data_IF_799007534654
#
_entry.id   IF_799007534654
#
_cell.length_a   1.000
_cell.length_b   1.000
_cell.length_c   1.000
_cell.angle_alpha   90.00
_cell.angle_beta   90.00
_cell.angle_gamma   90.00
#
_symmetry.space_group_name_H-M   'P 1'
#
loop_
_entity.id
_entity.type
_entity.pdbx_description
1 polymer ?
#
# COMPACT_ATOMS: atom_id res chain seq x y z
N UNK A 1 -13.12 25.20 -5.24
CA UNK A 1 -12.39 24.25 -4.58
C UNK A 1 -13.34 22.94 -4.31
N UNK A 2 -13.24 21.90 -4.96
CA UNK A 2 -14.60 20.55 -3.97
C UNK A 2 -13.90 20.40 -2.80
N UNK A 3 -14.74 20.52 -2.02
CA UNK A 3 -14.64 20.42 -0.69
C UNK A 3 -14.47 19.04 -0.54
N UNK A 4 -13.32 18.02 0.10
CA UNK A 4 -13.64 16.88 1.00
C UNK A 4 -13.16 16.79 1.85
N UNK A 5 -13.66 15.58 2.59
CA UNK A 5 -13.66 15.53 4.40
C UNK A 5 -12.11 14.86 4.52
N UNK A 6 -11.48 15.23 5.54
CA UNK A 6 -10.48 14.86 5.83
C UNK A 6 -10.62 14.03 7.08
N UNK A 7 -10.76 12.81 7.48
CA UNK A 7 -11.23 12.37 8.44
C UNK A 7 -10.37 12.04 9.85
N UNK A 8 -8.89 12.10 9.57
CA UNK A 8 -8.08 12.49 10.35
C UNK A 8 -7.14 11.14 10.72
N UNK A 9 -8.10 9.79 11.07
CA UNK A 9 -7.36 8.74 10.80
C UNK A 9 -7.05 7.72 10.22
N UNK A 10 -6.78 6.71 10.39
CA UNK A 10 -6.55 5.56 9.04
C UNK A 10 -6.88 4.44 9.51
N UNK A 11 -7.79 3.76 8.84
CA UNK A 11 -8.65 2.27 9.46
C UNK A 11 -7.45 1.13 9.85
N UNK A 12 -8.00 0.54 10.71
CA UNK A 12 -7.47 -0.78 10.78
C UNK A 12 -8.52 -1.51 11.18
N UNK A 13 -8.04 -3.17 11.92
CA UNK A 13 -9.06 -3.90 11.88
C UNK A 13 -9.99 -3.41 13.32
N UNK A 14 -9.33 -3.20 14.55
CA UNK A 14 -10.13 -2.34 15.50
C UNK A 14 -10.83 -1.18 15.56
N UNK A 15 -10.16 -0.30 14.34
CA UNK A 15 -10.95 0.84 14.04
C UNK A 15 -11.53 1.06 13.14
N UNK A 16 -12.59 0.39 12.06
CA UNK A 16 -12.96 0.60 10.95
C UNK A 16 -13.35 1.53 10.55
N UNK A 17 -13.58 2.15 9.18
CA UNK A 17 -13.58 2.74 8.36
C UNK A 17 -15.35 3.26 7.68
N UNK A 18 -16.14 3.69 8.03
CA UNK A 18 -17.27 3.84 7.23
C UNK A 18 -17.06 4.63 5.95
N UNK A 19 -17.12 3.78 4.88
CA UNK A 19 -17.27 4.28 3.65
C UNK A 19 -18.98 4.00 2.48
N UNK A 20 -18.74 3.81 1.27
CA UNK A 20 -20.31 4.13 0.58
C UNK A 20 -20.59 2.59 0.93
N UNK A 21 -20.02 1.58 0.37
CA UNK A 21 -20.23 0.16 0.39
C UNK A 21 -20.11 -0.36 1.56
N UNK A 22 -19.94 0.50 2.50
CA UNK A 22 -19.84 -0.40 4.66
C UNK A 22 -18.77 -0.17 5.50
N UNK A 23 -18.55 -0.57 6.42
CA UNK A 23 -17.17 -0.18 6.94
C UNK A 23 -15.82 -0.86 6.27
N UNK A 24 -14.56 -0.26 5.87
CA UNK A 24 -13.31 -0.54 5.69
C UNK A 24 -12.58 -1.24 7.13
N UNK A 25 -12.06 -2.40 6.55
CA UNK A 25 -11.56 -3.38 7.83
C UNK A 25 -10.17 -3.40 7.18
N UNK A 26 -8.87 -3.29 7.71
CA UNK A 26 -7.65 -3.11 7.43
C UNK A 26 -6.88 -4.24 8.04
N UNK A 27 -6.69 -4.89 7.76
CA UNK A 27 -5.73 -6.02 7.67
C UNK A 27 -4.11 -5.68 7.78
N UNK A 28 -2.73 -6.10 8.27
CA UNK A 28 -1.38 -5.78 7.64
C UNK A 28 -0.69 -7.25 8.41
N UNK A 29 -0.60 -7.77 7.06
CA UNK A 29 -0.12 -9.01 7.45
C UNK A 29 1.39 -9.01 7.84
N UNK A 30 1.33 -9.94 8.31
CA UNK A 30 2.62 -9.47 9.01
C UNK A 30 3.73 -9.69 8.07
N UNK A 31 4.90 -9.27 8.36
CA UNK A 31 6.18 -8.87 7.19
C UNK A 31 5.58 -9.48 5.28
N UNK A 32 4.63 -8.46 5.45
CA UNK A 32 3.62 -8.05 4.42
C UNK A 32 3.35 -9.81 3.48
N UNK A 33 3.57 -10.64 4.46
CA UNK A 33 3.52 -11.96 3.71
C UNK A 33 1.92 -12.66 4.20
N UNK A 34 1.25 -13.36 3.99
CA UNK A 34 0.14 -14.65 4.28
C UNK A 34 0.43 -15.75 3.37
N UNK A 35 0.25 -16.89 4.55
CA UNK A 35 0.40 -18.39 4.43
C UNK A 35 -1.21 -18.67 3.32
N UNK A 36 -0.93 -19.76 2.84
CA UNK A 36 -1.93 -20.11 1.98
C UNK A 36 -3.26 -20.23 2.96
N UNK A 37 -3.35 -20.84 4.04
CA UNK A 37 -4.28 -20.78 5.22
C UNK A 37 -4.41 -19.20 5.51
N UNK A 38 -3.85 -18.62 5.29
CA UNK A 38 -4.09 -17.09 5.91
C UNK A 38 -5.30 -16.66 4.29
N UNK A 39 -4.45 -16.72 3.46
CA UNK A 39 -5.05 -16.15 2.25
C UNK A 39 -6.63 -16.46 2.39
N UNK A 40 -7.02 -18.02 1.99
CA UNK A 40 -8.16 -18.24 2.11
C UNK A 40 -8.79 -18.23 3.06
N UNK A 41 -8.72 -18.40 4.50
CA UNK A 41 -9.21 -17.89 5.41
C UNK A 41 -9.93 -16.43 5.27
N UNK A 42 -8.61 -15.73 4.85
CA UNK A 42 -8.82 -13.99 4.31
C UNK A 42 -10.20 -13.82 3.20
N UNK A 43 -10.11 -14.66 2.39
CA UNK A 43 -11.13 -14.69 1.57
C UNK A 43 -12.46 -15.35 1.68
N UNK A 44 -12.30 -16.48 2.50
CA UNK A 44 -13.78 -16.93 2.92
C UNK A 44 -14.19 -15.70 3.43
N UNK A 45 -13.54 -14.94 4.77
CA UNK A 45 -14.02 -13.92 5.32
C UNK A 45 -14.73 -12.38 4.69
N UNK A 46 -13.94 -12.56 4.06
CA UNK A 46 -13.84 -11.36 2.97
C UNK A 46 -15.68 -11.37 1.83
N UNK A 47 -16.24 -12.70 1.94
CA UNK A 47 -17.24 -13.37 1.12
C UNK A 47 -18.67 -13.39 2.20
N UNK A 48 -18.11 -13.74 3.35
CA UNK A 48 -19.27 -14.13 4.76
C UNK A 48 -19.69 -12.48 5.04
N UNK A 49 -18.51 -11.84 5.60
CA UNK A 49 -18.73 -10.22 6.39
C UNK A 49 -18.87 -9.37 5.68
N UNK A 50 -18.55 -9.57 4.18
CA UNK A 50 -18.11 -8.10 3.23
C UNK A 50 -18.92 -8.31 2.06
N UNK A 51 -18.45 -7.77 0.79
CA UNK A 51 -18.98 -7.65 -0.39
C UNK A 51 -17.69 -8.27 -1.34
N UNK A 52 -17.05 -9.17 -0.57
CA UNK A 52 -16.16 -9.91 -1.16
C UNK A 52 -15.02 -9.23 -1.72
N UNK A 53 -14.80 -8.19 -2.43
CA UNK A 53 -13.76 -6.84 -2.58
C UNK A 53 -12.81 -7.02 -1.74
N UNK A 54 -11.38 -6.68 -2.42
CA UNK A 54 -10.54 -7.00 -1.49
C UNK A 54 -9.59 -6.05 -1.85
N UNK A 55 -9.03 -4.58 -1.32
CA UNK A 55 -7.91 -3.94 -1.94
C UNK A 55 -6.84 -3.99 -1.59
N UNK A 56 -5.71 -3.87 -2.13
CA UNK A 56 -4.15 -3.70 -1.84
C UNK A 56 -4.01 -2.12 -1.81
N UNK A 57 -3.30 -1.78 -0.15
CA UNK A 57 -3.02 -0.30 -0.22
C UNK A 57 -1.26 0.29 -0.48
N UNK A 58 -1.37 1.28 -0.48
CA UNK A 58 0.37 1.38 -0.89
C UNK A 58 1.50 1.27 -0.16
N UNK A 59 0.94 0.79 1.67
CA UNK A 59 1.57 0.17 2.72
C UNK A 59 1.76 -1.38 2.37
N UNK A 60 1.50 -2.02 1.37
CA UNK A 60 1.55 -3.38 1.17
C UNK A 60 0.00 -4.35 2.34
N UNK A 61 -0.46 -3.63 2.80
CA UNK A 61 -1.64 -3.96 3.87
C UNK A 61 -2.81 -4.55 2.35
N UNK A 62 -3.88 -5.34 2.83
CA UNK A 62 -5.25 -5.53 2.54
C UNK A 62 -6.39 -4.92 3.45
N UNK A 63 -7.57 -4.33 3.02
CA UNK A 63 -8.48 -3.91 3.13
C UNK A 63 -10.12 -4.59 2.43
N UNK A 64 -10.43 -5.21 3.42
CA UNK A 64 -11.63 -6.23 3.24
C UNK A 64 -12.88 -4.23 3.07
N UNK A 65 -14.10 -4.61 2.39
CA UNK A 65 -14.64 -3.91 2.21
C UNK A 65 -16.06 -4.44 2.38
N UNK A 66 -16.87 -3.36 2.83
CA UNK A 66 -18.44 -3.91 2.94
C UNK A 66 -19.14 -4.32 3.54
N UNK A 67 -18.72 -4.62 5.18
CA UNK A 67 -18.48 -4.87 6.47
C UNK A 67 -19.74 -4.09 6.61
N UNK A 68 -20.51 -4.69 6.70
CA UNK A 68 -21.70 -4.20 7.96
C UNK A 68 -21.22 -3.58 9.62
N UNK A 69 -21.84 -2.62 9.88
CA UNK A 69 -21.52 -2.18 11.36
C UNK A 69 -21.64 -3.37 12.30
N UNK A 70 -22.85 -4.19 12.16
CA UNK A 70 -23.34 -5.03 13.09
C UNK A 70 -22.67 -6.53 12.57
N UNK A 71 -21.92 -7.01 11.59
CA UNK A 71 -20.98 -7.83 11.34
C UNK A 71 -19.46 -7.91 11.59
N UNK A 72 -18.98 -6.43 12.08
CA UNK A 72 -17.67 -5.87 12.21
C UNK A 72 -17.05 -6.62 13.26
N UNK A 73 -17.67 -7.01 14.22
CA UNK A 73 -16.91 -7.92 15.54
C UNK A 73 -16.71 -9.50 15.35
N UNK A 74 -17.52 -10.13 14.50
CA UNK A 74 -17.67 -11.26 13.82
C UNK A 74 -16.52 -11.19 12.70
N UNK A 75 -16.46 -10.67 12.43
CA UNK A 75 -15.07 -10.61 11.22
C UNK A 75 -13.88 -10.64 11.88
N UNK A 76 -13.61 -9.86 13.12
CA UNK A 76 -12.42 -9.35 13.58
C UNK A 76 -12.23 -10.64 14.60
N UNK A 77 -13.14 -10.99 15.51
CA UNK A 77 -12.67 -12.93 15.72
C UNK A 77 -12.41 -13.97 14.58
N UNK A 78 -12.89 -13.63 13.74
CA UNK A 78 -12.47 -14.43 12.35
C UNK A 78 -10.84 -14.33 12.29
N UNK A 79 -11.06 -13.30 12.13
CA UNK A 79 -9.03 -12.53 11.93
C UNK A 79 -8.13 -12.48 12.52
N UNK A 80 -8.71 -12.52 13.84
CA UNK A 80 -7.87 -12.56 15.16
C UNK A 80 -7.58 -14.26 15.14
N UNK A 81 -8.57 -15.60 15.05
CA UNK A 81 -8.30 -16.95 14.69
C UNK A 81 -7.02 -17.40 13.76
N UNK A 82 -7.20 -16.17 12.84
CA UNK A 82 -6.28 -16.83 11.81
C UNK A 82 -4.52 -16.19 11.58
N UNK A 83 -4.24 -15.25 12.82
CA UNK A 83 -3.42 -14.54 13.14
C UNK A 83 -3.29 -13.18 12.09
N UNK A 84 -3.91 -12.69 11.61
CA UNK A 84 -3.94 -11.53 10.60
C UNK A 84 -4.14 -10.34 11.37
N UNK A 85 -4.97 -10.28 12.60
CA UNK A 85 -4.67 -9.12 13.32
C UNK A 85 -4.10 -9.23 14.86
N UNK A 86 -3.51 -8.06 15.46
CA UNK A 86 -2.83 -8.65 16.60
C UNK A 86 -4.05 -8.30 17.96
N UNK A 87 -4.15 -8.93 18.73
CA UNK A 87 -5.14 -8.97 19.61
C UNK A 87 -5.25 -7.59 20.48
N UNK A 88 -4.00 -7.19 20.66
CA UNK A 88 -3.51 -6.02 21.53
C UNK A 88 -4.44 -4.97 20.22
N UNK A 89 -5.40 -3.86 20.34
CA UNK A 89 -5.65 -3.11 19.43
C UNK A 89 -3.94 -1.80 19.63
N UNK A 90 -3.74 -1.91 20.91
CA UNK A 90 -2.62 -0.56 20.86
C UNK A 90 -1.43 -1.24 19.66
N UNK A 91 -0.99 -2.30 20.18
CA UNK A 91 0.04 -2.82 19.35
C UNK A 91 -0.57 -2.98 18.12
N UNK A 92 -1.66 -3.34 17.48
CA UNK A 92 -1.81 -3.43 15.85
C UNK A 92 -1.80 -2.34 15.10
N UNK A 93 -2.53 -1.04 15.97
CA UNK A 93 -2.07 0.92 15.58
C UNK A 93 -0.34 1.14 15.08
N UNK A 94 0.47 0.39 15.75
CA UNK A 94 1.86 -0.18 15.49
C UNK A 94 2.34 -0.24 14.65
N UNK A 95 1.63 -1.51 14.19
CA UNK A 95 1.87 -2.41 12.81
C UNK A 95 2.71 -2.11 11.96
N UNK A 96 2.24 -0.42 11.90
CA UNK A 96 2.61 0.16 9.96
C UNK A 96 4.07 -0.27 9.83
N UNK A 97 4.56 -0.89 9.36
CA UNK A 97 5.94 -2.07 8.74
C UNK A 97 6.05 -2.12 7.38
N UNK A 98 5.98 -1.06 6.82
CA UNK A 98 6.60 -1.91 5.11
C UNK A 98 7.44 -2.54 4.60
N UNK A 99 7.90 -3.67 4.14
CA UNK A 99 9.30 -4.57 4.49
C UNK A 99 9.22 -5.05 2.79
N UNK A 100 10.52 -5.23 2.56
CA UNK A 100 10.65 -5.27 1.08
C UNK A 100 10.10 -6.46 0.69
N UNK A 101 9.84 -6.52 -0.42
CA UNK A 101 8.47 -7.99 -0.50
C UNK A 101 9.52 -9.48 -0.92
N UNK A 102 10.56 -8.92 -1.41
CA UNK A 102 11.62 -9.91 -1.86
C UNK A 102 12.19 -10.76 -1.11
N UNK A 103 12.06 -10.31 0.35
CA UNK A 103 13.05 -10.48 1.12
C UNK A 103 13.02 -12.19 1.42
N UNK A 104 14.54 -12.54 1.88
CA UNK A 104 14.47 -14.26 2.00
C UNK A 104 14.44 -14.57 3.82
N UNK A 105 14.15 -15.64 3.91
CA UNK A 105 14.50 -16.23 5.48
C UNK A 105 15.62 -15.80 6.03
N UNK A 106 15.83 -15.16 7.03
CA UNK A 106 17.52 -15.16 7.26
C UNK A 106 18.22 -13.69 7.22
N UNK A 107 17.72 -13.31 5.78
CA UNK A 107 18.11 -11.91 5.42
C UNK A 107 18.18 -10.50 6.41
N UNK A 108 18.87 -9.56 5.98
CA UNK A 108 18.73 -8.47 7.33
C UNK A 108 17.31 -8.21 7.16
N UNK A 109 16.48 -7.90 6.02
CA UNK A 109 14.85 -7.73 6.09
C UNK A 109 14.04 -8.42 6.82
N UNK A 110 14.55 -9.77 6.74
CA UNK A 110 13.11 -10.66 7.51
C UNK A 110 13.85 -10.51 9.24
N UNK A 111 15.12 -10.67 9.68
CA UNK A 111 15.29 -10.18 10.67
C UNK A 111 14.82 -8.49 11.11
N UNK A 112 15.36 -7.88 10.57
CA UNK A 112 15.15 -6.75 11.51
C UNK A 112 13.55 -6.65 11.55
N UNK A 113 13.28 -6.79 10.22
CA UNK A 113 11.33 -6.54 10.66
C UNK A 113 10.88 -7.85 11.43
N UNK A 114 11.36 -8.87 12.11
CA UNK A 114 10.46 -10.22 12.61
C UNK A 114 11.23 -9.49 14.52
N UNK A 115 12.57 -8.49 14.09
CA UNK A 115 12.68 -8.31 15.62
C UNK A 115 11.82 -6.95 15.88
N UNK A 116 11.44 -6.22 14.76
CA UNK A 116 10.94 -4.94 15.25
C UNK A 116 8.96 -5.24 15.54
N UNK A 117 8.44 -6.67 14.87
CA UNK A 117 7.45 -6.97 15.29
C UNK A 117 7.72 -7.02 16.76
N UNK A 118 8.17 -8.30 17.88
CA UNK A 118 8.36 -8.42 18.37
C UNK A 118 8.68 -7.29 19.95
N UNK A 119 8.90 -6.06 19.27
CA UNK A 119 9.32 -4.90 20.21
C UNK A 119 8.27 -3.70 19.97
N UNK A 120 7.19 -3.94 19.68
CA UNK A 120 5.79 -2.31 19.34
C UNK A 120 5.69 -1.91 20.45
N UNK A 121 5.47 -2.56 21.60
CA UNK A 121 5.51 -2.06 23.04
C UNK A 121 6.41 -1.21 23.10
N UNK A 122 7.68 -1.14 23.08
CA UNK A 122 8.78 -0.05 23.15
C UNK A 122 8.51 1.13 22.51
N UNK A 123 8.29 1.05 21.25
CA UNK A 123 7.60 2.48 20.55
C UNK A 123 6.75 3.06 21.47
N UNK A 124 7.12 4.76 21.00
CA UNK A 124 6.08 5.84 22.11
C UNK A 124 4.64 6.15 21.04
N UNK A 125 4.24 6.59 21.69
CA UNK A 125 2.50 6.64 20.91
C UNK A 125 3.01 7.36 19.66
N UNK A 126 2.61 7.56 18.33
CA UNK A 126 2.85 7.47 17.23
C UNK A 126 1.20 7.56 16.79
N UNK A 127 0.92 8.79 15.60
CA UNK A 127 0.07 9.16 14.65
C UNK A 127 -0.04 7.76 14.10
N UNK A 128 -1.55 7.28 13.69
CA UNK A 128 -1.74 6.02 13.19
C UNK A 128 -1.50 6.12 11.47
N UNK A 129 -0.69 6.90 10.97
CA UNK A 129 -0.33 7.34 9.88
C UNK A 129 1.42 7.71 9.56
N UNK A 130 2.13 7.39 11.23
CA UNK A 130 3.69 7.39 11.03
C UNK A 130 4.07 5.54 10.58
N UNK A 131 5.15 5.57 9.84
CA UNK A 131 4.97 3.85 9.70
C UNK A 131 6.72 3.82 9.53
N UNK A 132 7.03 2.44 9.18
CA UNK A 132 8.22 2.28 8.84
C UNK A 132 8.54 1.41 7.49
N UNK A 133 10.11 1.56 7.14
CA UNK A 133 10.72 0.77 5.99
C UNK A 133 11.32 0.14 6.36
N UNK A 134 11.96 -1.21 6.12
CA UNK A 134 12.55 -1.99 6.49
C UNK A 134 12.96 -2.67 4.68
N UNK A 135 13.89 -2.36 4.38
CA UNK A 135 14.40 -2.15 2.97
C UNK A 135 15.95 -2.71 3.06
N UNK A 136 16.33 -3.64 3.83
CA UNK A 136 17.48 -4.32 4.32
C UNK A 136 18.33 -5.48 3.38
N UNK A 137 17.43 -5.44 2.15
CA UNK A 137 17.98 -6.51 1.06
C UNK A 137 19.63 -6.21 0.71
N UNK A 138 20.10 -6.81 -0.35
CA UNK A 138 21.28 -6.95 -1.00
C UNK A 138 20.71 -5.78 -2.25
N UNK A 139 19.43 -5.71 -2.65
CA UNK A 139 18.76 -4.82 -3.22
C UNK A 139 17.86 -4.19 -2.85
N UNK A 140 18.01 -2.89 -2.63
CA UNK A 140 16.87 -2.25 -2.55
C UNK A 140 15.29 -1.81 -3.23
N UNK A 141 14.57 -1.62 -3.01
CA UNK A 141 13.30 -1.99 -3.76
C UNK A 141 12.42 -0.91 -2.71
N UNK A 142 12.18 -0.42 -2.17
CA UNK A 142 11.64 0.70 -1.84
C UNK A 142 11.67 2.33 -1.36
N UNK A 143 12.89 2.89 -2.55
CA UNK A 143 13.32 3.74 -2.04
C UNK A 143 12.20 4.88 -2.24
N UNK A 144 11.39 4.83 -3.15
CA UNK A 144 9.78 5.53 -3.32
C UNK A 144 9.10 5.55 -2.62
N UNK A 145 8.93 4.87 -1.69
CA UNK A 145 7.96 4.00 -0.61
C UNK A 145 8.26 4.77 0.65
N UNK A 146 6.75 5.03 1.02
CA UNK A 146 6.15 6.29 2.28
C UNK A 146 6.90 4.79 3.88
N UNK A 147 8.01 5.49 4.17
CA UNK A 147 8.36 5.14 5.46
C UNK A 147 9.09 6.59 6.61
N UNK A 148 8.58 6.46 7.48
CA UNK A 148 8.90 7.73 8.17
C UNK A 148 10.21 7.40 9.20
N UNK A 149 10.72 5.94 9.32
CA UNK A 149 11.69 5.68 9.73
C UNK A 149 12.02 4.75 8.50
N UNK A 150 13.47 5.03 8.55
CA UNK A 150 13.95 3.67 7.27
C UNK A 150 15.27 2.93 7.52
N UNK A 151 15.05 1.77 7.93
CA UNK A 151 16.33 0.86 7.59
C UNK A 151 16.56 0.21 6.37
N UNK A 152 17.49 0.88 5.64
CA UNK A 152 17.97 0.31 4.30
C UNK A 152 19.39 0.34 4.29
N UNK A 153 20.12 -0.16 2.86
CA UNK A 153 21.48 -0.24 2.71
C UNK A 153 22.13 1.14 2.45
N UNK A 154 22.95 1.47 2.43
CA UNK A 154 23.80 2.58 2.45
C UNK A 154 24.33 2.41 0.63
N UNK A 155 25.19 3.36 0.38
CA UNK A 155 25.51 3.35 -0.98
C UNK A 155 26.95 2.57 -1.33
N UNK A 156 27.80 1.94 0.09
CA UNK A 156 28.38 0.94 0.52
C UNK A 156 28.19 -0.27 0.93
N UNK A 157 26.71 -0.55 0.57
CA UNK A 157 26.34 -1.94 1.14
C UNK A 157 25.98 -2.30 2.64
N UNK A 158 26.59 -0.84 3.61
CA UNK A 158 26.32 -1.47 4.94
C UNK A 158 24.81 -1.08 5.09
N UNK A 159 24.57 -1.64 6.66
CA UNK A 159 23.09 -0.59 6.76
C UNK A 159 22.97 0.82 7.58
N UNK A 160 22.17 1.58 7.16
CA UNK A 160 21.79 2.84 7.87
C UNK A 160 20.32 2.99 8.28
N UNK A 161 20.47 3.96 9.33
CA UNK A 161 18.71 4.32 9.47
C UNK A 161 18.93 5.58 8.94
N UNK A 162 17.73 6.07 8.56
CA UNK A 162 17.40 7.16 7.73
C UNK A 162 15.84 7.69 8.39
N UNK A 163 15.88 9.17 8.75
CA UNK A 163 14.60 9.66 8.70
C UNK A 163 14.21 10.14 7.88
N UNK A 164 12.52 10.15 6.81
CA UNK A 164 12.20 10.56 5.86
C UNK A 164 12.23 12.03 5.75
N UNK A 165 12.54 12.18 4.57
CA UNK A 165 12.67 13.41 4.34
C UNK A 165 14.12 14.54 4.53
N UNK A 166 14.94 13.58 4.94
CA UNK A 166 16.24 13.52 5.02
C UNK A 166 17.48 13.08 3.70
N UNK A 167 18.18 13.46 3.03
CA UNK A 167 18.85 12.91 1.57
C UNK A 167 20.11 11.44 2.67
N UNK A 168 20.60 11.94 3.92
CA UNK A 168 21.40 11.16 4.01
C UNK A 168 20.78 10.31 5.64
N UNK A 169 21.39 8.78 6.01
CA UNK A 169 21.20 8.86 7.21
C UNK A 169 22.49 7.95 7.95
N UNK A 170 22.61 7.30 9.21
CA UNK A 170 23.54 7.08 10.00
C UNK A 170 23.91 5.54 9.72
N UNK A 171 24.89 4.68 9.85
CA UNK A 171 25.07 3.87 9.99
C UNK A 171 25.19 3.18 11.12
N UNK A 172 24.46 2.32 11.30
CA UNK A 172 23.76 0.85 12.10
C UNK A 172 24.49 -0.09 12.63
N UNK A 173 24.92 -0.69 13.21
CA UNK A 173 25.86 -1.80 13.45
C UNK A 173 24.78 -2.97 13.60
N UNK A 174 24.82 -4.26 12.87
CA UNK A 174 24.18 -5.38 13.00
C UNK A 174 23.63 -5.80 14.21
N UNK A 175 22.30 -6.21 14.31
CA UNK A 175 21.94 -6.41 15.95
C UNK A 175 21.13 -5.06 16.35
N UNK A 176 21.82 -3.84 16.08
CA UNK A 176 21.43 -2.30 16.92
C UNK A 176 20.09 -1.61 15.89
N UNK A 177 19.66 -2.14 15.10
CA UNK A 177 19.24 -1.35 13.84
C UNK A 177 17.67 -1.16 14.52
N UNK A 178 16.72 -2.35 15.37
CA UNK A 178 15.66 -2.08 15.92
C UNK A 178 15.50 -1.01 17.11
N UNK A 179 16.92 -0.92 17.36
CA UNK A 179 17.21 -0.16 18.76
C UNK A 179 17.45 1.23 18.78
N UNK A 180 18.16 1.78 17.23
CA UNK A 180 18.23 2.79 16.83
C UNK A 180 17.24 3.44 16.21
N UNK A 181 16.10 2.83 15.68
CA UNK A 181 14.74 3.04 14.82
C UNK A 181 14.03 3.15 16.26
N UNK A 182 13.84 2.48 17.30
CA UNK A 182 12.87 3.14 18.46
C UNK A 182 13.49 4.11 19.18
N UNK A 183 14.84 4.66 19.49
CA UNK A 183 15.41 5.85 19.66
C UNK A 183 15.03 7.25 19.21
N UNK A 184 15.05 6.88 17.63
CA UNK A 184 14.65 7.87 16.28
C UNK A 184 13.21 7.92 16.61
N UNK A 185 12.77 6.92 16.73
CA UNK A 185 10.81 7.14 16.97
C UNK A 185 10.52 8.21 18.48
N UNK A 186 11.19 7.38 19.66
CA UNK A 186 10.81 8.37 21.19
C UNK A 186 11.64 9.71 21.04
N UNK A 187 12.54 10.40 20.21
CA UNK A 187 12.92 11.63 19.83
C UNK A 187 12.16 12.28 18.85
N UNK A 188 11.53 11.82 17.60
CA UNK A 188 10.32 12.32 17.13
C UNK A 188 9.15 12.46 17.68
N UNK A 189 8.60 11.58 18.64
CA UNK A 189 7.33 11.95 19.73
C UNK A 189 7.84 13.22 20.63
N UNK A 190 8.87 13.17 21.30
CA UNK A 190 9.47 14.08 22.29
C UNK A 190 9.48 15.45 21.78
N UNK A 191 10.17 15.15 20.05
CA UNK A 191 10.70 16.75 19.85
C UNK A 191 9.43 17.63 18.81
N UNK A 192 8.23 16.72 19.32
CA UNK A 192 6.62 17.61 18.25
C UNK A 192 6.60 16.71 17.41
N UNK A 193 6.74 15.47 16.85
CA UNK A 193 6.40 14.58 15.87
C UNK A 193 5.24 14.61 16.05
N UNK A 194 4.49 14.78 17.07
CA UNK A 194 2.47 14.28 16.47
C UNK A 194 2.13 15.88 15.73
N UNK A 195 2.85 17.17 15.89
CA UNK A 195 2.70 18.23 15.47
C UNK A 195 3.03 18.18 14.16
N UNK A 196 3.81 17.67 13.53
CA UNK A 196 4.66 17.48 12.28
C UNK A 196 3.46 16.13 11.24
N UNK A 197 3.01 15.64 12.17
CA UNK A 197 2.42 14.37 11.87
C UNK A 197 2.99 13.37 10.84
N UNK A 198 4.19 13.33 10.03
CA UNK A 198 5.09 12.74 9.38
C UNK A 198 6.47 13.41 9.71
N UNK A 199 7.60 12.43 9.46
CA UNK A 199 8.92 12.74 9.49
C UNK A 199 9.11 13.56 8.67
N UNK A 200 8.72 13.19 7.32
CA UNK A 200 9.52 14.35 6.24
C UNK A 200 8.89 15.81 6.58
N UNK A 201 8.01 16.00 7.59
CA UNK A 201 7.60 17.48 7.47
C UNK A 201 8.15 17.83 9.23
N UNK A 202 8.83 17.23 9.87
CA UNK A 202 9.79 17.11 10.68
C UNK A 202 10.96 17.39 10.57
N UNK A 203 10.77 19.27 10.67
CA UNK A 203 12.36 20.31 10.39
C UNK A 203 12.93 20.29 11.18
N UNK A 204 12.72 19.59 12.73
CA UNK A 204 13.99 19.95 13.68
C UNK A 204 15.66 19.05 13.45
N UNK A 205 16.23 19.61 13.95
CA UNK A 205 17.81 19.26 13.85
C UNK A 205 17.84 18.37 14.57
N UNK A 206 18.07 16.87 14.01
CA UNK A 206 18.41 15.76 14.47
C UNK A 206 19.21 15.70 15.53
N UNK A 207 19.28 14.28 16.51
CA UNK A 207 19.89 14.38 17.29
C UNK A 207 21.27 13.99 16.96
N UNK A 208 22.84 14.06 17.76
CA UNK A 208 24.00 14.24 17.70
C UNK A 208 24.14 13.14 16.84
N UNK A 209 23.40 11.45 17.91
CA UNK A 209 23.47 10.28 17.25
C UNK A 209 22.92 10.06 15.79
N UNK A 210 21.87 10.84 15.81
CA UNK A 210 21.00 10.04 14.55
C UNK A 210 21.66 10.73 12.97
N UNK A 211 22.75 11.76 13.28
CA UNK A 211 22.72 12.53 12.38
C UNK A 211 23.97 11.40 11.58
N UNK A 212 23.64 11.45 10.05
CA UNK A 212 24.76 10.95 9.52
C UNK A 212 25.02 11.17 8.16
N UNK A 213 26.08 11.23 7.49
CA UNK A 213 26.74 11.12 5.59
C UNK A 213 26.19 10.04 4.54
N UNK A 214 26.05 9.04 5.16
CA UNK A 214 26.07 7.83 4.03
C UNK A 214 24.27 8.01 3.58
N UNK A 215 24.62 8.39 2.14
CA UNK A 215 23.66 8.48 0.89
C UNK A 215 22.69 6.72 1.29
N UNK A 216 21.45 6.53 0.71
CA UNK A 216 21.10 5.34 0.66
C UNK A 216 21.49 4.56 -0.69
N UNK A 217 21.48 3.31 -0.52
CA UNK A 217 21.84 3.09 -1.64
C UNK A 217 20.60 3.29 -2.72
N UNK A 218 20.80 3.41 -4.25
CA UNK A 218 20.23 3.22 -5.17
C UNK A 218 18.81 2.53 -5.52
N UNK A 219 17.42 2.55 -5.42
CA UNK A 219 16.43 1.75 -5.36
C UNK A 219 16.09 1.09 -6.84
N UNK A 220 16.45 -0.16 -7.02
CA UNK A 220 15.92 -1.42 -7.93
C UNK A 220 14.79 -0.72 -8.81
N UNK A 221 14.53 -1.40 -9.76
CA UNK A 221 12.88 -1.46 -10.44
C UNK A 221 11.61 -2.47 -9.30
N UNK A 222 10.78 -1.19 -9.39
CA UNK A 222 9.33 -2.29 -8.32
C UNK A 222 9.24 -3.74 -9.16
N UNK A 223 8.82 -4.31 -8.71
CA UNK A 223 8.09 -6.04 -8.81
C UNK A 223 7.18 -5.69 -9.71
N UNK A 224 7.06 -6.28 -10.96
CA UNK A 224 5.90 -6.29 -11.76
C UNK A 224 5.56 -7.63 -12.21
N UNK A 225 4.34 -7.63 -13.05
CA UNK A 225 3.86 -8.96 -13.25
C UNK A 225 4.74 -10.10 -14.30
N UNK A 226 5.13 -11.53 -13.85
CA UNK A 226 5.67 -12.12 -14.68
C UNK A 226 6.33 -12.81 -13.13
N UNK A 227 7.81 -13.83 -14.18
CA UNK A 227 8.38 -14.49 -12.86
C UNK A 227 9.38 -13.75 -12.32
N UNK A 228 9.39 -14.33 -10.69
CA UNK A 228 10.03 -13.75 -9.77
C UNK A 228 10.88 -14.75 -9.11
N UNK A 229 11.99 -14.23 -9.43
CA UNK A 229 13.15 -15.65 -7.90
C UNK A 229 13.01 -14.58 -6.68
N UNK A 230 12.08 -15.84 -6.02
CA UNK A 230 12.74 -15.49 -4.37
C UNK A 230 13.53 -17.23 -4.05
N UNK A 231 14.31 -17.63 -4.76
CA UNK A 231 15.00 -18.93 -4.85
C UNK A 231 14.34 -19.78 -3.93
N UNK A 232 13.12 -20.25 -4.30
CA UNK A 232 12.40 -20.81 -4.22
C UNK A 232 12.47 -22.68 -5.17
N UNK A 233 12.11 -24.19 -4.85
CA UNK A 233 12.00 -24.81 -6.04
C UNK A 233 11.35 -24.75 -7.41
N UNK A 234 9.79 -24.01 -7.22
CA UNK A 234 8.95 -23.84 -8.31
C UNK A 234 8.86 -22.48 -8.65
N UNK A 235 9.79 -21.69 -8.14
CA UNK A 235 9.84 -20.51 -8.43
C UNK A 235 8.84 -19.66 -8.07
N UNK A 236 8.62 -18.49 -7.97
CA UNK A 236 7.12 -17.83 -7.76
C UNK A 236 6.66 -16.65 -9.20
N UNK A 237 5.37 -16.27 -8.79
CA UNK A 237 4.56 -15.53 -9.79
C UNK A 237 4.38 -14.35 -9.75
N UNK A 238 4.45 -13.11 -9.87
CA UNK A 238 3.78 -11.90 -9.83
C UNK A 238 3.09 -11.76 -10.29
N UNK A 239 1.69 -10.99 -9.76
CA UNK A 239 0.47 -10.88 -10.72
C UNK A 239 -0.19 -9.42 -10.37
N UNK A 240 -0.73 -8.54 -11.42
CA UNK A 240 -0.64 -7.14 -11.28
C UNK A 240 -2.91 -7.05 -10.67
N UNK A 241 -2.35 -6.20 -10.26
CA UNK A 241 -3.98 -5.85 -9.53
C UNK A 241 -4.78 -4.64 -10.14
N UNK A 242 -5.78 -4.94 -11.06
CA UNK A 242 -6.58 -3.64 -11.73
C UNK A 242 -7.09 -3.16 -10.73
N UNK A 243 -6.29 -1.61 -10.48
CA UNK A 243 -6.77 -0.51 -9.67
C UNK A 243 -6.30 -0.57 -7.91
N UNK A 244 -5.38 -1.82 -8.14
CA UNK A 244 -5.06 -2.85 -6.69
C UNK A 244 -6.08 -3.15 -6.33
N UNK A 245 -7.23 -3.72 -7.19
CA UNK A 245 -8.53 -4.89 -6.20
C UNK A 245 -8.48 -6.04 -6.74
N UNK A 246 -8.88 -6.75 -5.91
CA UNK A 246 -9.11 -8.23 -5.94
C UNK A 246 -10.42 -8.87 -5.87
N UNK A 247 -11.21 -9.66 -6.07
CA UNK A 247 -12.09 -10.67 -5.87
C UNK A 247 -11.96 -11.67 -5.20
N UNK A 248 -12.19 -12.02 -4.01
CA UNK A 248 -12.30 -12.70 -3.10
C UNK A 248 -12.10 -14.39 -3.68
N UNK A 249 -12.81 -14.15 -4.12
CA UNK A 249 -12.96 -15.55 -4.96
C UNK A 249 -12.24 -15.60 -6.06
N UNK A 250 -11.53 -14.87 -6.59
CA UNK A 250 -10.33 -15.07 -7.85
C UNK A 250 -9.31 -15.30 -7.27
N UNK A 251 -8.90 -14.82 -5.70
CA UNK A 251 -7.66 -14.61 -4.78
C UNK A 251 -7.49 -16.21 -4.75
N UNK A 252 -8.61 -16.56 -3.83
CA UNK A 252 -8.85 -17.94 -3.00
C UNK A 252 -8.59 -19.25 -4.65
N UNK A 253 -9.84 -19.00 -5.69
CA UNK A 253 -9.49 -19.94 -6.58
C UNK A 253 -8.20 -20.22 -7.49
N UNK A 254 -7.22 -18.95 -7.33
CA UNK A 254 -5.66 -18.91 -7.74
C UNK A 254 -4.89 -19.71 -6.83
N UNK A 255 -5.30 -19.62 -5.45
CA UNK A 255 -4.32 -20.87 -4.55
C UNK A 255 -4.67 -21.48 -4.52
N UNK A 256 -6.39 -22.01 -4.52
CA UNK A 256 -7.10 -23.16 -4.46
C UNK A 256 -6.08 -24.31 -6.11
N UNK A 257 -5.67 -23.67 -7.15
CA UNK A 257 -5.65 -24.08 -8.15
C UNK A 257 -4.30 -24.12 -8.40
N UNK A 258 -3.32 -23.84 -7.40
CA UNK A 258 -2.07 -24.01 -7.37
C UNK A 258 -1.13 -24.58 -6.41
N UNK A 259 -0.09 -25.25 -6.14
CA UNK A 259 0.72 -25.26 -5.10
C UNK A 259 0.95 -24.01 -4.26
N UNK A 260 1.09 -22.50 -4.26
CA UNK A 260 1.36 -21.67 -3.80
C UNK A 260 1.22 -21.59 -2.12
N UNK A 261 2.32 -21.75 -1.43
CA UNK A 261 2.76 -21.38 -0.01
C UNK A 261 2.42 -20.80 0.50
N UNK A 262 2.00 -19.04 -0.01
CA UNK A 262 2.26 -17.99 0.46
C UNK A 262 1.72 -16.93 -0.60
N UNK A 263 0.94 -16.09 -0.59
CA UNK A 263 0.64 -14.69 -0.93
C UNK A 263 1.90 -13.56 -0.23
N UNK A 264 2.49 -12.52 -0.80
CA UNK A 264 2.99 -11.62 -0.56
C UNK A 264 2.85 -10.53 -1.17
N UNK A 265 2.60 -9.70 -0.37
CA UNK A 265 1.75 -8.03 -0.95
C UNK A 265 3.02 -6.93 -0.82
N UNK A 266 2.60 -6.69 -2.02
CA UNK A 266 3.78 -5.29 -2.55
C UNK A 266 2.73 -3.97 -2.01
N UNK A 267 3.72 -2.64 -2.25
CA UNK A 267 2.81 -1.40 -2.31
C UNK A 267 2.49 -0.81 -3.72
N UNK A 268 2.65 -1.63 -4.75
CA UNK A 268 2.68 -1.52 -6.20
C UNK A 268 1.30 -2.00 -6.73
N UNK A 269 0.51 -2.51 -6.24
CA UNK A 269 -0.77 -3.36 -6.61
C UNK A 269 -0.13 -4.59 -7.57
N UNK A 270 0.79 -5.35 -6.67
CA UNK A 270 1.50 -6.52 -7.53
C UNK A 270 1.09 -7.34 -6.30
N UNK A 271 0.97 -8.77 -6.47
CA UNK A 271 0.59 -10.28 -5.22
C UNK A 271 1.91 -10.89 -6.04
N UNK A 272 2.47 -10.81 -5.35
CA UNK A 272 4.12 -12.22 -5.27
C UNK A 272 3.37 -13.35 -4.48
N UNK A 273 3.47 -14.48 -5.61
CA UNK A 273 2.96 -15.71 -5.02
C UNK A 273 4.07 -16.53 -5.07
N UNK A 274 4.35 -17.37 -4.03
CA UNK A 274 5.12 -17.77 -3.86
C UNK A 274 5.48 -19.29 -4.03
N UNK A 275 6.24 -20.04 -4.61
CA UNK A 275 6.06 -21.98 -5.09
C UNK A 275 5.11 -21.92 -5.70
N UNK A 276 4.42 -21.39 -6.86
CA UNK A 276 3.82 -21.32 -7.86
C UNK A 276 4.32 -20.90 -9.42
N UNK A 277 3.81 -21.90 -10.78
CA UNK A 277 4.07 -21.35 -11.47
C UNK A 277 3.09 -20.33 -11.97
N UNK A 278 2.94 -19.64 -13.07
CA UNK A 278 1.93 -18.84 -13.53
C UNK A 278 1.19 -19.71 -13.99
N UNK A 279 -0.49 -19.41 -13.86
CA UNK A 279 -1.79 -19.72 -13.38
C UNK A 279 -2.26 -18.70 -13.97
N UNK A 280 -3.18 -18.91 -14.79
CA UNK A 280 -4.18 -18.42 -15.09
C UNK A 280 -5.15 -18.01 -14.34
N UNK A 281 -5.75 -16.68 -14.27
CA UNK A 281 -6.57 -16.77 -12.88
C UNK A 281 -7.09 -15.15 -13.92
N UNK A 282 -8.40 -15.52 -14.06
CA UNK A 282 -9.04 -14.35 -14.73
C UNK A 282 -9.60 -13.00 -13.49
N UNK A 283 -9.38 -12.02 -14.70
CA UNK A 283 -9.02 -10.89 -13.55
C UNK A 283 -7.50 -10.43 -12.93
N UNK A 284 -6.98 -11.03 -12.58
CA UNK A 284 -5.52 -10.57 -12.25
C UNK A 284 -4.45 -10.60 -14.00
N UNK A 285 -3.67 -9.55 -13.57
CA UNK A 285 -2.27 -9.15 -15.09
C UNK A 285 -1.33 -9.74 -14.64
N UNK A 286 -1.20 -10.54 -15.54
CA UNK A 286 0.07 -11.57 -15.75
C UNK A 286 1.19 -10.81 -17.00
N UNK A 287 0.96 -9.75 -17.69
CA UNK A 287 1.69 -9.24 -18.54
C UNK A 287 2.20 -7.73 -18.42
N UNK A 288 3.32 -7.86 -17.82
CA UNK A 288 3.98 -6.30 -17.61
C UNK A 288 3.44 -5.10 -18.35
N UNK A 289 3.37 -5.27 -19.18
CA UNK A 289 2.73 -4.53 -20.47
C UNK A 289 1.64 -3.91 -20.31
N UNK A 290 0.47 -4.36 -20.14
CA UNK A 290 -0.88 -4.23 -19.45
C UNK A 290 -1.36 -2.94 -19.13
N UNK A 291 -1.72 -2.13 -20.23
CA UNK A 291 -1.88 -0.56 -19.93
C UNK A 291 -2.71 -0.37 -18.40
N UNK A 292 -3.59 -1.34 -17.82
CA UNK A 292 -3.93 -0.59 -16.45
C UNK A 292 -3.19 -1.17 -15.08
N UNK A 293 -2.15 -1.32 -15.53
CA UNK A 293 -0.64 -1.14 -14.87
C UNK A 293 -0.70 -0.48 -14.83
N UNK A 294 -0.78 0.77 -15.56
CA UNK A 294 -0.57 2.37 -15.84
C UNK A 294 -1.70 3.61 -15.51
N UNK A 295 -2.91 2.91 -14.98
CA UNK A 295 -3.61 4.08 -14.31
C UNK A 295 -4.39 3.58 -13.08
N UNK A 296 -4.12 4.96 -12.02
CA UNK A 296 -4.69 5.29 -11.23
C UNK A 296 -5.89 5.25 -11.11
N UNK A 297 -6.91 4.54 -10.10
CA UNK A 297 -8.44 4.98 -10.21
C UNK A 297 -9.05 4.63 -8.58
N UNK A 298 -9.41 5.65 -8.12
CA UNK A 298 -9.77 5.31 -6.57
C UNK A 298 -11.54 4.36 -6.71
N UNK A 299 -11.82 4.07 -5.80
CA UNK A 299 -13.01 3.27 -5.96
C UNK A 299 -14.62 3.86 -6.48
N UNK A 300 -14.41 5.20 -6.07
CA UNK A 300 -15.47 6.78 -6.91
C UNK A 300 -16.63 6.00 -6.27
N UNK A 301 -17.82 6.86 -6.66
CA UNK A 301 -19.32 6.55 -6.58
C UNK A 301 -19.85 5.01 -7.00
N UNK A 302 -20.30 4.81 -5.95
CA UNK A 302 -20.94 4.73 -4.72
C UNK A 302 -20.69 4.80 -3.46
N UNK A 303 -19.17 3.60 -4.05
CA UNK A 303 -18.68 3.21 -2.59
C UNK A 303 -17.39 4.06 -2.44
N UNK A 304 -17.51 5.64 -2.47
CA UNK A 304 -17.00 6.81 -1.76
C UNK A 304 -17.81 7.44 -1.84
N UNK A 305 -18.93 7.73 -0.40
CA UNK A 305 -19.93 9.10 0.13
C UNK A 305 -18.90 10.12 -0.82
N UNK A 306 -17.91 10.62 -0.70
CA UNK A 306 -17.03 11.89 -1.35
C UNK A 306 -16.83 12.21 -2.96
N UNK A 307 -17.18 10.57 -3.43
CA UNK A 307 -16.79 10.89 -5.33
C UNK A 307 -18.40 11.36 -5.67
N UNK A 308 -17.97 12.23 -6.48
CA UNK A 308 -19.47 12.52 -7.48
C UNK A 308 -19.68 11.72 -8.20
N UNK A 309 -18.67 10.91 -8.61
CA UNK A 309 -18.77 9.65 -10.28
C UNK A 309 -17.86 8.64 -10.15
N UNK A 310 -18.11 7.70 -10.57
CA UNK A 310 -18.01 6.49 -10.84
C UNK A 310 -16.47 6.08 -11.73
N UNK A 311 -15.69 5.70 -11.29
CA UNK A 311 -14.11 6.33 -11.99
C UNK A 311 -13.67 4.81 -12.41
N UNK A 312 -13.79 3.55 -12.39
CA UNK A 312 -13.09 2.41 -12.39
C UNK A 312 -13.24 1.75 -13.87
N UNK A 313 -14.85 1.90 -14.16
CA UNK A 313 -15.49 1.51 -15.59
C UNK A 313 -14.78 2.45 -16.66
N UNK A 314 -15.01 3.71 -16.38
CA UNK A 314 -14.24 4.59 -16.93
C UNK A 314 -12.56 4.84 -17.46
N UNK A 315 -12.06 4.08 -16.24
CA UNK A 315 -10.27 4.03 -16.65
C UNK A 315 -10.23 3.29 -16.72
N UNK A 316 -10.99 1.88 -16.57
CA UNK A 316 -11.00 0.70 -17.59
C UNK A 316 -10.59 0.96 -19.16
N UNK A 317 -11.38 1.14 -19.75
CA UNK A 317 -11.86 1.58 -20.90
C UNK A 317 -11.08 2.98 -21.58
N UNK A 318 -10.78 3.58 -20.66
CA UNK A 318 -8.98 4.80 -21.29
C UNK A 318 -7.85 4.13 -21.04
N UNK A 319 -7.43 3.34 -20.39
CA UNK A 319 -6.34 2.20 -20.40
C UNK A 319 -5.41 2.59 -21.42
N UNK A 320 -6.27 1.86 -22.52
CA UNK A 320 -5.30 1.80 -24.01
C UNK A 320 -4.97 2.75 -24.88
N UNK A 321 -6.10 3.94 -24.46
CA UNK A 321 -5.60 4.96 -24.98
C UNK A 321 -5.17 6.33 -24.65
N UNK A 322 -4.85 6.30 -23.69
CA UNK A 322 -3.64 7.49 -22.82
C UNK A 322 -2.66 6.96 -22.41
N UNK A 323 -1.06 7.74 -23.03
CA UNK A 323 -0.03 7.68 -23.33
C UNK A 323 -0.05 8.19 -21.66
N UNK A 324 1.19 7.44 -20.95
CA UNK A 324 1.65 7.40 -19.75
C UNK A 324 0.44 7.24 -18.72
N UNK A 325 0.96 7.69 -17.29
CA UNK A 325 -0.08 7.41 -16.35
C UNK A 325 -1.36 7.97 -16.53
N UNK A 326 -2.32 7.57 -16.33
CA UNK A 326 -3.86 8.07 -16.49
C UNK A 326 -3.83 7.62 -14.35
N UNK A 327 -4.59 8.62 -14.04
CA UNK A 327 -5.19 8.73 -12.73
C UNK A 327 -6.80 9.39 -12.44
N UNK A 328 -7.65 8.50 -13.22
CA UNK A 328 -9.38 8.59 -12.30
C UNK A 328 -9.61 8.59 -11.29
N UNK A 329 -9.71 10.01 -10.75
CA UNK A 329 -10.22 10.12 -9.38
C UNK A 329 -11.28 10.74 -9.08
N UNK A 330 -12.76 9.94 -8.20
CA UNK A 330 -14.22 10.54 -8.24
C UNK A 330 -14.45 12.55 -7.37
N UNK A 331 -13.23 12.58 -7.06
CA UNK A 331 -13.16 13.86 -5.91
C UNK A 331 -11.74 14.32 -6.10
N UNK A 332 -11.60 15.94 -5.28
CA UNK A 332 -10.31 16.56 -5.49
C UNK A 332 -9.31 15.48 -4.76
N UNK A 333 -9.57 14.92 -3.76
CA UNK A 333 -8.52 14.10 -2.57
C UNK A 333 -7.58 13.30 -3.37
N UNK A 334 -7.46 12.78 -4.26
CA UNK A 334 -6.62 12.04 -4.75
C UNK A 334 -6.32 10.86 -4.27
N UNK A 335 -7.50 10.09 -3.98
CA UNK A 335 -7.16 9.01 -2.88
C UNK A 335 -6.19 8.06 -3.64
N UNK A 336 -6.78 7.91 -4.86
CA UNK A 336 -5.50 6.54 -5.80
C UNK A 336 -4.07 6.93 -6.05
N UNK A 337 -4.18 8.23 -5.95
CA UNK A 337 -2.53 9.01 -6.86
C UNK A 337 -2.62 10.55 -6.07
N UNK A 338 -1.99 10.79 -5.34
CA UNK A 338 -1.70 11.87 -4.63
C UNK A 338 -0.58 12.45 -5.07
N UNK A 339 0.37 12.36 -6.20
CA UNK A 339 1.72 12.86 -7.21
C UNK A 339 0.31 13.20 -8.14
N UNK A 340 1.22 14.13 -9.26
CA UNK A 340 0.60 14.20 -10.48
C UNK A 340 0.71 12.74 -11.74
N UNK A 341 0.21 12.75 -12.52
CA UNK A 341 -0.15 12.50 -13.41
C UNK A 341 0.14 12.68 -14.79
N UNK A 342 0.39 12.24 -16.09
CA UNK A 342 0.98 12.67 -17.44
C UNK A 342 -1.16 13.00 -17.66
N UNK A 343 -2.00 12.52 -17.51
CA UNK A 343 -3.51 12.88 -17.56
C UNK A 343 -3.96 12.60 -16.21
N UNK A 344 -5.00 13.55 -15.59
CA UNK A 344 -5.67 13.43 -14.51
C UNK A 344 -7.26 13.79 -14.59
N UNK A 345 -8.10 13.11 -14.37
CA UNK A 345 -9.67 13.35 -14.59
C UNK A 345 -10.16 13.08 -12.96
N UNK A 346 -10.49 14.43 -12.49
CA UNK A 346 -11.38 14.87 -11.50
C UNK A 346 -12.72 15.24 -11.11
N UNK A 347 -13.39 14.14 -10.65
CA UNK A 347 -14.66 14.36 -10.22
C UNK A 347 -15.41 14.87 -9.70
N UNK A 348 -16.13 16.35 -10.50
CA UNK A 348 -17.31 17.24 -9.99
C UNK A 348 -18.56 17.22 -10.26
N UNK A 349 -19.57 17.65 -9.31
CA UNK A 349 -20.93 17.52 -9.73
C UNK A 349 -21.01 16.30 -10.51
N UNK A 350 -20.88 15.29 -10.81
CA UNK A 350 -21.40 14.40 -11.64
C UNK A 350 -20.87 14.06 -12.73
N UNK A 351 -19.64 15.04 -13.04
CA UNK A 351 -19.28 15.22 -14.44
C UNK A 351 -17.53 15.51 -14.04
N UNK A 352 -16.44 15.00 -15.02
CA UNK A 352 -15.13 15.26 -14.64
C UNK A 352 -14.14 16.78 -15.46
N UNK A 353 -13.63 16.88 -14.49
CA UNK A 353 -11.63 18.43 -15.02
C UNK A 353 -11.27 16.87 -15.52
N UNK A 354 -10.63 17.65 -16.82
CA UNK A 354 -9.34 17.05 -17.13
C UNK A 354 -8.19 17.76 -16.50
N UNK A 355 -7.10 17.72 -16.54
CA UNK A 355 -5.86 18.18 -16.14
C UNK A 355 -4.93 17.17 -16.65
N UNK A 356 -3.56 18.00 -16.98
CA UNK A 356 -2.56 16.96 -17.88
C UNK A 356 -0.97 17.95 -17.00
N UNK A 357 -0.51 16.52 -16.52
CA UNK A 357 0.95 16.94 -15.80
C UNK A 357 0.53 17.19 -14.11
N UNK A 358 -0.75 17.00 -13.74
CA UNK A 358 -1.24 17.43 -12.61
C UNK A 358 -1.78 16.64 -11.61
N UNK A 359 -2.14 16.57 -10.05
CA UNK A 359 -2.48 15.73 -9.34
C UNK A 359 -4.12 15.95 -9.20
N UNK A 360 -5.17 15.25 -9.15
CA UNK A 360 -6.26 15.27 -8.90
C UNK A 360 -7.00 16.95 -7.75
N UNK A 361 -7.55 17.39 -8.60
CA UNK A 361 -7.91 18.81 -7.92
C UNK A 361 -7.32 19.94 -8.53
N UNK A 362 -6.63 19.82 -9.13
CA UNK A 362 -5.43 20.99 -9.91
C UNK A 362 -6.60 21.31 -10.94
N UNK A 363 -5.92 22.91 -11.39
CA UNK A 363 -6.27 23.32 -12.71
C UNK A 363 -7.05 23.17 -13.80
N UNK A 364 -8.26 22.63 -14.62
CA UNK A 364 -8.33 21.81 -15.33
C UNK A 364 -7.89 22.40 -16.70
N UNK A 365 -7.83 21.60 -17.71
CA UNK A 365 -7.73 22.34 -19.02
C UNK A 365 -8.72 22.11 -20.26
N UNK A 366 -9.90 21.03 -19.77
CA UNK A 366 -10.86 20.89 -19.83
C UNK A 366 -11.87 20.46 -18.97
N UNK A 367 -13.35 21.52 -18.63
CA UNK A 367 -14.13 21.28 -17.21
C UNK A 367 -15.41 20.37 -17.89
N UNK A 368 -16.28 19.77 -16.70
CA UNK A 368 -17.49 19.54 -16.78
C UNK A 368 -17.54 18.35 -18.01
N UNK A 369 -16.89 17.34 -17.80
CA UNK A 369 -16.80 16.53 -19.60
C UNK A 369 -17.70 15.08 -18.62
N UNK A 370 -18.32 14.91 -19.63
CA UNK A 370 -19.10 13.10 -19.58
C UNK A 370 -18.16 12.39 -19.99
N UNK A 371 -18.20 11.09 -19.37
CA UNK A 371 -17.55 9.86 -19.47
C UNK A 371 -17.72 9.30 -20.90
N UNK A 372 -18.38 9.99 -22.05
CA UNK A 372 -18.68 10.23 -23.27
C UNK A 372 -18.00 10.61 -24.05
N UNK A 373 -17.99 11.72 -23.95
CA UNK A 373 -16.63 13.06 -24.36
C UNK A 373 -15.48 12.94 -23.53
N UNK A 374 -15.17 12.21 -22.69
CA UNK A 374 -13.59 11.86 -22.34
C UNK A 374 -13.36 11.19 -23.17
N UNK A 375 -13.98 10.18 -23.62
CA UNK A 375 -13.95 8.55 -24.55
C UNK A 375 -13.77 8.77 -26.02
N UNK A 376 -14.35 9.40 -26.55
CA UNK A 376 -14.48 10.68 -27.78
C UNK A 376 -13.12 11.18 -27.45
N UNK A 377 -12.56 12.09 -26.51
CA UNK A 377 -11.58 12.81 -26.62
C UNK A 377 -10.31 12.09 -26.87
N UNK A 378 -10.01 10.96 -26.15
CA UNK A 378 -8.94 9.92 -26.38
C UNK A 378 -9.25 8.99 -27.14
N UNK A 379 -10.47 8.89 -28.48
CA UNK A 379 -10.28 8.23 -29.32
C UNK A 379 -11.00 6.66 -28.95
N UNK A 380 -11.49 6.17 -27.85
CA UNK A 380 -11.95 5.44 -27.57
C UNK A 380 -13.62 5.38 -27.43
N UNK A 381 -14.00 5.84 -28.16
CA UNK A 381 -15.86 6.08 -28.48
C UNK A 381 -16.38 4.81 -29.25
#
# INVERSE_FOLDING_TARGET
MSSFAVKGWCPDAWHPMMAGDGLLVRVKPRLGRLTRAQVLGLCDAAVVHGNGLIDMTARANLQLRGVPETGWQALLDRLLVLDLVDPDPVIEQRRNILVAPDWRVGDDSHRIAGALLTRLDELPDLLGKVGFAIDAGQTCILGGEAGDFRIERGGDGGLILRADGRATGMAVAAGREVDALIALAHWFAASGGAKAGRMARHRLVLPEWACGDILPAPSAACIVPGLHDLGLRDGSWAYGLPFGRIEARILAGMVEASPAAAVRITPWRVLLVEGAPAVCAGGLIDNPADPLLHVDACPGAPCCPQASVETRDLARRLAPHVAGRLHVSGCAKGCARQRAADVTLTGRDGLFDLSLNAPAGALPVRSALSPAELLAHFGAA
#
